data_IF_908224263404
#
_entry.id   IF_908224263404
#
_cell.length_a   1.000
_cell.length_b   1.000
_cell.length_c   1.000
_cell.angle_alpha   90.00
_cell.angle_beta   90.00
_cell.angle_gamma   90.00
#
_symmetry.space_group_name_H-M   'P 1'
#
loop_
_entity.id
_entity.type
_entity.pdbx_description
1 polymer ?
#
# COMPACT_ATOMS: atom_id res chain seq x y z
N UNK A 1 -21.11 45.03 24.97
CA UNK A 1 -19.87 45.26 24.59
C UNK A 1 -18.63 44.34 25.40
N UNK A 2 -18.88 43.38 26.23
CA UNK A 2 -18.17 42.60 26.49
C UNK A 2 -17.40 41.16 26.01
N UNK A 3 -18.02 40.90 25.00
CA UNK A 3 -18.09 39.25 24.32
C UNK A 3 -17.07 39.60 23.27
N UNK A 4 -16.96 40.27 22.43
CA UNK A 4 -16.13 40.29 21.77
C UNK A 4 -14.44 40.38 21.91
N UNK A 5 -14.34 40.94 23.49
CA UNK A 5 -13.12 40.54 24.11
C UNK A 5 -12.06 39.36 24.30
N UNK A 6 -13.30 37.98 24.57
CA UNK A 6 -13.25 37.05 24.76
C UNK A 6 -12.71 36.06 23.48
N UNK A 7 -13.75 36.09 22.61
CA UNK A 7 -13.07 35.33 21.55
C UNK A 7 -11.78 35.83 21.16
N UNK A 8 -11.38 36.63 20.92
CA UNK A 8 -10.15 37.35 20.34
C UNK A 8 -9.16 36.99 21.34
N UNK A 9 -9.38 36.60 23.17
CA UNK A 9 -8.35 36.28 23.62
C UNK A 9 -7.62 34.43 23.10
N UNK A 10 -9.22 33.62 23.10
CA UNK A 10 -8.99 32.42 22.76
C UNK A 10 -8.49 32.14 21.25
N UNK A 11 -8.62 32.96 20.43
CA UNK A 11 -7.89 32.71 19.18
C UNK A 11 -6.19 32.53 19.13
N UNK A 12 -5.72 33.43 19.92
CA UNK A 12 -4.27 33.99 20.06
C UNK A 12 -3.66 32.61 21.27
N UNK A 13 -4.37 32.03 22.12
CA UNK A 13 -3.59 31.12 22.49
C UNK A 13 -3.87 29.87 22.05
N UNK A 14 -4.27 29.09 20.73
CA UNK A 14 -4.56 28.66 19.86
C UNK A 14 -3.01 28.54 18.99
N UNK A 15 -2.79 29.72 18.35
CA UNK A 15 -2.10 30.09 17.63
C UNK A 15 -0.17 30.19 18.40
N UNK A 16 0.01 29.80 19.59
CA UNK A 16 0.83 29.67 20.68
C UNK A 16 0.84 28.19 21.16
N UNK A 17 0.35 26.93 20.67
CA UNK A 17 0.83 25.66 21.03
C UNK A 17 1.27 25.21 19.43
N UNK A 18 2.00 25.38 18.77
CA UNK A 18 2.78 24.60 17.53
C UNK A 18 4.25 24.39 18.51
N UNK A 19 4.59 23.07 18.42
CA UNK A 19 5.97 22.63 19.41
C UNK A 19 7.00 22.87 18.30
N UNK A 20 8.14 23.40 18.72
CA UNK A 20 9.33 23.28 17.61
C UNK A 20 9.55 22.06 18.18
N UNK A 21 9.64 20.76 17.21
CA UNK A 21 10.63 19.61 16.97
C UNK A 21 11.90 19.96 16.30
N UNK A 22 12.89 19.19 17.58
CA UNK A 22 14.09 19.52 17.33
C UNK A 22 15.16 19.41 16.27
N UNK A 23 16.05 19.16 15.81
CA UNK A 23 17.27 18.57 14.85
C UNK A 23 18.19 18.03 15.84
N UNK A 24 18.15 16.43 15.64
CA UNK A 24 19.09 16.00 15.80
C UNK A 24 20.17 15.67 14.91
N UNK A 25 21.39 15.69 14.95
CA UNK A 25 22.51 15.85 14.51
C UNK A 25 23.26 14.28 14.77
N UNK A 26 23.29 13.53 13.63
CA UNK A 26 23.58 12.46 13.85
C UNK A 26 25.00 12.66 12.94
N UNK A 27 26.40 12.46 13.93
CA UNK A 27 27.94 12.32 13.08
C UNK A 27 28.01 10.56 13.10
N UNK A 28 28.32 10.20 12.06
CA UNK A 28 28.74 8.69 11.83
C UNK A 28 29.42 9.08 11.00
N UNK A 29 30.71 8.41 11.71
CA UNK A 29 32.44 7.47 11.28
C UNK A 29 32.15 7.03 9.97
N UNK A 30 33.05 7.31 9.11
CA UNK A 30 32.98 6.72 7.79
C UNK A 30 34.34 5.35 7.81
N UNK A 31 34.06 4.44 7.89
CA UNK A 31 35.33 3.14 7.38
C UNK A 31 34.92 3.33 5.98
N UNK A 32 36.41 3.55 5.05
CA UNK A 32 35.97 3.38 3.74
C UNK A 32 36.72 2.01 3.31
N UNK A 33 35.31 1.03 3.30
CA UNK A 33 36.16 -0.41 2.36
C UNK A 33 35.17 -0.70 1.17
N UNK A 34 36.18 -0.71 0.37
CA UNK A 34 35.73 -1.30 -1.36
C UNK A 34 34.43 -1.40 -2.05
N UNK A 35 33.70 -0.16 -1.93
CA UNK A 35 32.69 -0.26 -3.13
C UNK A 35 32.18 0.34 -4.33
N UNK A 36 33.66 0.29 -5.19
CA UNK A 36 33.65 0.50 -6.37
C UNK A 36 33.03 -0.11 -7.61
N UNK A 37 33.38 -1.23 -7.45
CA UNK A 37 32.59 -1.97 -8.31
C UNK A 37 31.43 -2.49 -8.31
N UNK A 38 30.74 -2.02 -7.27
CA UNK A 38 29.33 -2.47 -7.38
C UNK A 38 28.42 -0.90 -7.50
N UNK A 39 28.85 0.16 -7.32
CA UNK A 39 28.85 1.15 -7.36
C UNK A 39 28.75 1.64 -8.91
N UNK A 40 29.98 1.31 -9.55
CA UNK A 40 30.07 1.37 -11.28
C UNK A 40 29.05 1.11 -11.96
N UNK A 41 28.48 -0.53 -11.33
CA UNK A 41 27.57 -1.04 -12.10
C UNK A 41 26.08 -0.24 -11.86
N UNK A 42 25.59 0.30 -10.97
CA UNK A 42 24.64 1.37 -11.01
C UNK A 42 24.63 2.64 -11.22
N UNK A 43 25.71 3.25 -11.48
CA UNK A 43 26.10 4.59 -12.21
C UNK A 43 26.28 4.82 -13.47
N UNK A 44 26.36 3.11 -14.29
CA UNK A 44 26.20 2.94 -15.60
C UNK A 44 24.67 2.86 -16.05
N UNK A 45 24.28 2.40 -14.75
CA UNK A 45 22.75 2.05 -15.29
C UNK A 45 22.07 3.55 -15.17
N UNK A 46 22.54 4.47 -13.87
CA UNK A 46 22.08 5.42 -13.74
C UNK A 46 21.96 6.38 -14.94
N UNK A 47 22.47 5.98 -16.62
CA UNK A 47 22.28 6.64 -17.97
C UNK A 47 21.39 5.99 -18.37
N UNK A 48 20.59 5.01 -18.03
CA UNK A 48 19.39 4.69 -18.11
C UNK A 48 18.25 5.42 -17.46
N UNK A 49 18.02 6.09 -16.82
CA UNK A 49 16.94 7.60 -16.61
C UNK A 49 15.64 7.73 -17.64
N UNK A 50 16.22 7.25 -19.04
CA UNK A 50 15.10 7.17 -19.83
C UNK A 50 14.11 6.46 -19.52
N UNK A 51 14.71 4.94 -19.30
CA UNK A 51 13.11 4.05 -19.56
C UNK A 51 12.11 4.46 -17.99
N UNK A 52 12.85 4.36 -16.85
CA UNK A 52 12.36 4.88 -15.29
C UNK A 52 11.16 6.31 -16.03
N UNK A 53 11.92 7.34 -16.68
CA UNK A 53 11.09 8.27 -16.83
C UNK A 53 10.02 7.95 -17.99
N UNK A 54 10.04 6.92 -19.15
CA UNK A 54 8.72 6.62 -19.57
C UNK A 54 7.68 5.61 -19.02
N UNK A 55 8.24 4.67 -18.02
CA UNK A 55 7.68 3.95 -17.04
C UNK A 55 6.66 5.00 -16.32
N UNK A 56 7.01 6.15 -15.45
CA UNK A 56 6.37 6.88 -14.89
C UNK A 56 5.39 7.55 -15.94
N UNK A 57 6.10 8.10 -17.06
CA UNK A 57 5.08 8.56 -18.34
C UNK A 57 3.62 7.71 -18.32
N UNK A 58 3.76 6.55 -18.57
CA UNK A 58 2.75 5.45 -19.16
C UNK A 58 2.39 5.35 -17.72
N UNK A 59 2.53 4.93 -16.26
CA UNK A 59 1.60 5.14 -15.31
C UNK A 59 0.82 6.35 -15.00
N UNK A 60 1.78 7.68 -14.88
CA UNK A 60 0.41 9.30 -14.82
C UNK A 60 -0.33 9.25 -15.69
N UNK A 61 -0.08 8.74 -17.02
CA UNK A 61 -1.22 8.69 -17.97
C UNK A 61 -2.09 7.91 -17.80
N UNK A 62 -1.76 6.70 -17.25
CA UNK A 62 -2.94 5.44 -17.12
C UNK A 62 -4.02 6.09 -16.27
N UNK A 63 -2.68 6.40 -15.01
CA UNK A 63 -4.03 6.98 -13.57
C UNK A 63 -4.70 7.95 -13.74
N UNK A 64 -4.79 8.99 -15.20
CA UNK A 64 -5.56 10.40 -15.36
C UNK A 64 -6.50 9.89 -16.25
N UNK A 65 -6.43 8.65 -16.67
CA UNK A 65 -7.24 8.10 -17.82
C UNK A 65 -6.77 8.77 -19.09
N UNK A 66 -6.08 9.02 -19.35
CA UNK A 66 -5.13 9.90 -20.86
C UNK A 66 -4.19 8.83 -21.52
N UNK A 67 -5.60 7.49 -22.75
CA UNK A 67 -5.09 6.50 -22.87
C UNK A 67 -4.52 6.85 -24.58
N UNK A 68 -4.32 7.92 -24.88
CA UNK A 68 -3.33 8.03 -26.38
C UNK A 68 -2.15 8.35 -25.22
N UNK A 69 -1.90 8.97 -24.52
CA UNK A 69 -0.67 9.41 -24.31
C UNK A 69 -0.14 7.68 -23.15
N UNK A 70 -0.54 6.96 -22.58
CA UNK A 70 -0.74 5.97 -22.11
C UNK A 70 -0.21 5.00 -23.45
N UNK A 71 -0.48 5.03 -24.06
CA UNK A 71 -0.34 4.12 -25.90
C UNK A 71 0.70 4.26 -25.92
N UNK A 72 1.03 5.82 -26.08
CA UNK A 72 2.61 6.40 -26.65
C UNK A 72 3.44 5.78 -25.73
N UNK A 73 3.12 5.86 -24.38
CA UNK A 73 4.37 5.51 -23.47
C UNK A 73 4.88 4.21 -23.30
N UNK A 74 3.34 3.15 -23.20
CA UNK A 74 3.60 2.00 -23.81
C UNK A 74 4.80 1.60 -24.62
N UNK A 75 4.52 2.08 -26.18
CA UNK A 75 5.64 1.78 -27.43
C UNK A 75 6.77 2.13 -27.02
N UNK A 76 6.80 3.01 -26.68
CA UNK A 76 8.09 3.56 -26.09
C UNK A 76 8.57 2.94 -25.21
N UNK A 77 8.16 2.74 -24.28
CA UNK A 77 8.78 1.21 -22.96
C UNK A 77 9.34 0.04 -23.38
N UNK A 78 8.02 -0.75 -24.49
CA UNK A 78 8.62 -1.49 -24.73
C UNK A 78 9.45 -1.33 -26.59
N UNK A 79 10.01 -0.52 -26.80
CA UNK A 79 11.27 -0.26 -27.33
C UNK A 79 13.01 -0.24 -26.61
N UNK A 80 12.27 0.38 -25.81
CA UNK A 80 13.23 0.90 -25.46
C UNK A 80 13.86 -0.84 -23.84
N UNK A 81 12.64 -1.58 -23.46
CA UNK A 81 12.93 -2.66 -22.82
C UNK A 81 13.60 -3.85 -23.73
N UNK A 82 13.96 -3.50 -25.17
CA UNK A 82 14.00 -4.60 -26.12
C UNK A 82 15.10 -4.56 -26.23
N UNK A 83 16.07 -3.55 -25.84
CA UNK A 83 17.34 -3.22 -25.83
C UNK A 83 18.23 -4.03 -24.86
N UNK A 84 18.94 -5.01 -25.85
CA UNK A 84 20.54 -6.10 -25.12
C UNK A 84 20.51 -5.50 -23.92
N UNK A 85 21.20 -4.71 -23.45
CA UNK A 85 22.04 -3.58 -22.52
C UNK A 85 21.17 -4.22 -21.27
N UNK A 86 19.65 -3.61 -21.40
CA UNK A 86 18.73 -3.84 -20.38
C UNK A 86 18.79 -4.96 -19.86
N UNK A 87 18.39 -5.49 -20.99
CA UNK A 87 17.62 -7.37 -20.82
C UNK A 87 19.36 -8.19 -20.17
N UNK A 88 20.59 -7.60 -19.45
CA UNK A 88 21.15 -8.41 -18.96
C UNK A 88 21.02 -8.28 -17.59
N UNK A 89 20.13 -7.20 -16.95
CA UNK A 89 19.77 -7.30 -15.74
C UNK A 89 18.52 -7.60 -15.63
N UNK A 90 18.45 -8.42 -14.29
CA UNK A 90 17.07 -9.19 -13.74
C UNK A 90 16.81 -10.53 -14.42
N UNK A 91 15.99 -11.26 -14.07
CA UNK A 91 15.73 -12.79 -14.56
C UNK A 91 14.77 -12.77 -15.21
N UNK A 92 15.31 -14.01 -16.67
CA UNK A 92 14.84 -14.25 -17.88
C UNK A 92 13.54 -14.07 -17.60
N UNK A 93 12.38 -15.11 -16.63
CA UNK A 93 10.97 -15.12 -16.38
C UNK A 93 10.52 -13.56 -15.96
N UNK A 94 11.37 -12.99 -15.04
CA UNK A 94 10.54 -11.50 -15.28
C UNK A 94 10.54 -11.08 -16.27
N UNK A 95 11.44 -11.22 -17.23
CA UNK A 95 11.25 -10.44 -18.87
C UNK A 95 10.37 -11.14 -19.33
N UNK A 96 10.44 -12.28 -19.25
CA UNK A 96 9.07 -13.06 -20.30
C UNK A 96 7.47 -12.50 -19.56
N UNK A 97 7.58 -12.47 -18.34
CA UNK A 97 6.31 -11.62 -17.76
C UNK A 97 5.79 -10.12 -17.98
N UNK A 98 7.22 -9.30 -18.10
CA UNK A 98 7.49 -8.31 -18.53
C UNK A 98 6.11 -7.97 -19.77
N UNK A 99 7.22 -8.71 -20.94
CA UNK A 99 6.72 -8.43 -22.37
C UNK A 99 5.11 -9.31 -22.12
N UNK A 100 4.68 -9.88 -21.13
CA UNK A 100 3.17 -10.77 -21.12
C UNK A 100 2.64 -9.15 -20.91
N UNK A 101 3.02 -8.40 -19.73
CA UNK A 101 2.08 -7.29 -19.16
C UNK A 101 1.82 -5.93 -20.00
N UNK A 102 3.16 -5.94 -20.93
CA UNK A 102 2.79 -5.49 -22.34
C UNK A 102 1.55 -5.20 -23.10
N UNK A 103 1.66 -6.75 -23.33
CA UNK A 103 0.01 -6.82 -24.46
C UNK A 103 -0.88 -7.38 -23.84
N UNK A 104 -1.12 -7.28 -22.47
CA UNK A 104 -2.39 -6.67 -21.21
C UNK A 104 -2.34 -5.38 -21.47
N UNK A 105 -1.42 -4.83 -21.11
CA UNK A 105 -1.24 -3.37 -21.24
C UNK A 105 -2.12 -2.68 -22.27
N UNK A 106 -1.79 -3.31 -23.79
CA UNK A 106 -1.92 -3.04 -24.86
C UNK A 106 -3.05 -3.11 -25.10
N UNK A 107 -3.32 -4.59 -24.64
CA UNK A 107 -5.10 -5.15 -25.35
C UNK A 107 -6.09 -4.25 -24.26
N UNK A 108 -5.78 -3.51 -23.21
CA UNK A 108 -6.45 -2.98 -22.07
C UNK A 108 -7.01 -1.52 -22.26
N UNK A 109 -5.71 -0.82 -23.04
CA UNK A 109 -5.81 0.55 -23.73
C UNK A 109 -6.24 0.73 -24.73
N UNK A 110 -6.61 -1.27 -25.44
CA UNK A 110 -7.19 -1.05 -26.95
C UNK A 110 -8.96 -1.23 -26.70
N UNK A 111 -9.00 -2.11 -25.42
CA UNK A 111 -10.40 -2.21 -25.34
C UNK A 111 -11.57 -1.17 -24.50
N UNK A 112 -10.49 -0.42 -24.44
CA UNK A 112 -11.26 0.81 -23.12
C UNK A 112 -11.45 0.96 -21.66
N UNK A 113 -10.93 -0.65 -21.23
CA UNK A 113 -11.07 -0.75 -19.76
C UNK A 113 -9.52 -0.21 -19.24
N UNK A 114 -9.96 1.20 -18.66
CA UNK A 114 -9.06 1.85 -18.00
C UNK A 114 -8.35 1.64 -17.04
N UNK A 115 -8.98 0.94 -15.89
CA UNK A 115 -8.97 0.48 -14.85
C UNK A 115 -7.92 -1.09 -15.13
N UNK A 116 -7.74 -1.77 -16.01
CA UNK A 116 -6.67 -3.01 -16.18
C UNK A 116 -5.40 -2.38 -16.84
N UNK A 117 -5.93 -1.23 -17.93
CA UNK A 117 -4.55 -0.61 -18.27
C UNK A 117 -4.21 0.37 -17.16
N UNK A 118 -4.74 0.69 -16.16
CA UNK A 118 -4.03 1.53 -14.98
C UNK A 118 -3.06 0.14 -14.20
N UNK A 119 -3.78 -1.01 -13.91
CA UNK A 119 -3.44 -2.09 -12.96
C UNK A 119 -1.92 -2.61 -14.00
N UNK A 120 -2.08 -2.56 -15.36
CA UNK A 120 -0.88 -2.91 -16.05
C UNK A 120 0.32 -2.28 -15.96
N UNK A 121 -0.47 -0.85 -15.94
CA UNK A 121 0.97 0.27 -15.98
C UNK A 121 1.72 0.32 -14.79
N UNK A 122 1.10 -0.01 -13.49
CA UNK A 122 1.18 0.33 -12.30
C UNK A 122 2.31 -1.11 -12.20
N UNK A 123 2.10 -2.19 -12.75
CA UNK A 123 2.87 -3.18 -12.78
C UNK A 123 4.28 -3.04 -13.68
N UNK A 124 3.82 -3.18 -14.72
CA UNK A 124 5.46 -2.42 -15.35
C UNK A 124 5.69 -1.32 -14.98
N UNK A 125 5.61 -0.34 -14.51
CA UNK A 125 6.34 0.47 -13.04
C UNK A 125 6.92 0.16 -12.45
N UNK A 126 6.23 -0.77 -11.35
CA UNK A 126 7.28 -1.41 -9.82
C UNK A 126 8.77 -2.57 -11.07
N UNK A 127 8.14 -2.93 -11.98
CA UNK A 127 9.56 -3.99 -12.49
C UNK A 127 10.58 -3.19 -13.11
N UNK A 128 10.09 -1.84 -13.89
CA UNK A 128 11.04 -1.34 -14.41
C UNK A 128 11.79 -0.45 -12.82
N UNK A 129 11.30 -0.29 -12.11
CA UNK A 129 11.97 0.35 -10.63
C UNK A 129 12.59 -0.36 -9.95
N UNK A 130 12.28 -2.42 -10.01
CA UNK A 130 13.40 -3.29 -9.38
C UNK A 130 14.69 -3.79 -9.84
N UNK A 131 14.43 -2.96 -11.43
CA UNK A 131 15.58 -3.14 -12.25
C UNK A 131 16.85 -1.91 -11.53
N UNK A 132 16.24 -0.63 -11.84
CA UNK A 132 16.97 0.60 -11.85
C UNK A 132 17.11 0.97 -10.73
N UNK A 133 16.39 1.15 -9.36
CA UNK A 133 16.45 1.69 -8.33
C UNK A 133 17.17 0.84 -6.83
N UNK A 134 17.90 1.31 -6.18
CA UNK A 134 18.14 0.78 -5.25
C UNK A 134 17.34 0.59 -4.42
N UNK A 135 16.93 0.97 -4.02
CA UNK A 135 14.99 0.75 -2.95
C UNK A 135 14.18 0.57 -3.58
N UNK A 136 13.66 -0.58 -4.44
CA UNK A 136 12.62 -0.98 -5.22
C UNK A 136 11.16 -0.59 -4.10
N UNK A 137 10.47 0.18 -4.70
CA UNK A 137 8.72 0.71 -4.65
C UNK A 137 8.34 -0.46 -4.39
N UNK A 138 8.32 -1.76 -5.07
CA UNK A 138 7.77 -3.28 -4.59
C UNK A 138 8.23 -3.59 -3.22
N UNK A 139 9.32 -3.14 -2.70
CA UNK A 139 9.97 -3.45 -1.29
C UNK A 139 8.36 -3.06 -0.21
N UNK A 140 8.00 -2.20 -0.43
CA UNK A 140 7.25 -1.08 0.06
C UNK A 140 6.06 -2.23 0.59
N UNK A 141 5.23 -2.99 -0.24
CA UNK A 141 4.45 -4.47 -0.43
C UNK A 141 4.77 -5.04 0.84
N UNK A 142 5.71 -4.75 1.49
CA UNK A 142 5.94 -6.18 2.34
C UNK A 142 4.86 -5.76 3.57
N UNK A 143 5.09 -4.53 3.90
CA UNK A 143 3.84 -3.92 5.54
C UNK A 143 2.46 -4.54 4.33
N UNK A 144 2.27 -4.14 3.20
CA UNK A 144 0.86 -4.31 2.92
C UNK A 144 0.35 -5.93 3.26
N UNK A 145 1.38 -6.62 2.42
CA UNK A 145 0.92 -7.70 2.49
C UNK A 145 1.10 -8.17 3.93
N UNK A 146 1.81 -8.09 4.76
CA UNK A 146 2.01 -8.60 6.64
C UNK A 146 0.18 -8.01 6.83
N UNK A 147 -0.10 -6.83 6.52
CA UNK A 147 -1.43 -6.65 6.85
C UNK A 147 -2.76 -7.37 6.37
N UNK A 148 -2.44 -7.45 4.70
CA UNK A 148 -3.78 -8.28 4.10
C UNK A 148 -3.65 -9.64 5.30
N UNK A 149 -2.49 -10.43 5.43
CA UNK A 149 -2.07 -11.47 6.08
C UNK A 149 -2.42 -11.32 7.44
N UNK A 150 -2.37 -10.57 8.58
CA UNK A 150 -3.53 -10.31 9.31
C UNK A 150 -4.76 -10.33 9.07
N UNK A 151 -5.23 -9.38 8.51
CA UNK A 151 -6.62 -9.50 8.19
C UNK A 151 -7.38 -11.08 7.58
N UNK A 152 -6.30 -11.54 7.08
CA UNK A 152 -6.99 -12.88 6.58
C UNK A 152 -6.88 -13.80 7.81
N UNK A 153 -6.07 -13.87 8.64
CA UNK A 153 -5.80 -14.71 10.01
C UNK A 153 -7.09 -14.03 10.94
N UNK A 154 -7.23 -13.04 11.06
CA UNK A 154 -8.42 -12.21 11.93
C UNK A 154 -9.73 -12.93 11.45
N UNK A 155 -9.77 -12.65 9.89
CA UNK A 155 -11.12 -13.57 9.72
C UNK A 155 -11.56 -15.04 10.30
N UNK A 156 -10.68 -15.71 10.25
CA UNK A 156 -11.39 -16.97 10.51
C UNK A 156 -10.84 -17.42 12.27
N UNK A 157 -10.55 -16.62 12.74
CA UNK A 157 -10.32 -16.45 14.19
C UNK A 157 -11.65 -16.25 14.69
N UNK A 158 -12.27 -15.07 14.25
CA UNK A 158 -13.59 -14.67 14.64
C UNK A 158 -14.74 -15.72 14.43
N UNK A 159 -15.82 -15.99 15.65
CA UNK A 159 -16.83 -16.72 14.98
C UNK A 159 -18.40 -15.67 14.32
N UNK A 160 -18.02 -16.17 13.26
CA UNK A 160 -19.07 -15.41 12.19
C UNK A 160 -20.14 -16.65 11.81
N UNK A 161 -21.58 -16.12 11.28
CA UNK A 161 -22.32 -17.15 10.42
C UNK A 161 -21.62 -17.62 9.14
N UNK A 162 -20.98 -16.45 8.28
CA UNK A 162 -20.41 -16.59 7.29
C UNK A 162 -18.89 -16.81 6.80
N UNK A 163 -18.61 -17.18 7.81
CA UNK A 163 -16.91 -17.55 7.68
C UNK A 163 -16.13 -17.63 6.56
N UNK A 164 -16.74 -18.81 5.57
CA UNK A 164 -15.55 -19.10 4.63
C UNK A 164 -15.85 -17.85 3.80
N UNK A 165 -16.78 -17.26 3.63
CA UNK A 165 -16.85 -15.80 2.23
C UNK A 165 -15.84 -14.96 3.12
N UNK A 166 -15.85 -14.85 3.81
CA UNK A 166 -14.89 -13.30 4.91
C UNK A 166 -13.62 -13.65 4.21
N UNK A 167 -13.18 -15.03 4.72
CA UNK A 167 -11.52 -15.84 4.83
C UNK A 167 -10.98 -15.52 3.02
N UNK A 168 -12.01 -15.83 1.98
CA UNK A 168 -11.81 -15.84 1.06
C UNK A 168 -11.77 -14.15 0.36
N UNK A 169 -12.52 -13.67 0.67
CA UNK A 169 -12.99 -12.22 0.53
C UNK A 169 -11.25 -11.65 0.88
N UNK A 170 -11.05 -11.75 2.16
CA UNK A 170 -9.47 -11.19 2.70
C UNK A 170 -8.53 -12.09 1.78
N UNK A 171 -8.68 -13.20 1.35
CA UNK A 171 -7.39 -13.35 0.43
C UNK A 171 -7.50 -13.51 -0.81
N UNK A 172 -8.49 -13.06 -1.58
CA UNK A 172 -8.77 -12.26 -2.93
C UNK A 172 -7.60 -10.93 -2.42
N UNK A 173 -7.79 -10.11 -1.28
CA UNK A 173 -7.43 -8.92 -1.19
C UNK A 173 -5.75 -9.07 -1.08
N UNK A 174 -5.29 -10.43 -0.89
CA UNK A 174 -4.02 -10.35 -0.33
C UNK A 174 -3.51 -10.84 -1.82
N UNK A 175 -4.28 -11.61 -2.79
CA UNK A 175 -4.09 -12.22 -3.94
C UNK A 175 -3.82 -10.88 -4.59
N UNK A 176 -4.60 -10.03 -5.18
CA UNK A 176 -4.94 -8.50 -5.89
C UNK A 176 -3.50 -7.81 -5.39
N UNK A 177 -2.77 -7.45 -4.04
CA UNK A 177 -1.74 -6.98 -3.99
C UNK A 177 -0.62 -7.60 -4.41
N UNK A 178 -0.33 -9.45 -4.30
CA UNK A 178 0.73 -10.07 -4.67
C UNK A 178 0.90 -10.09 -6.06
N UNK A 179 -0.22 -9.81 -7.00
CA UNK A 179 -0.18 -9.60 -8.49
C UNK A 179 0.19 -8.36 -8.90
N UNK A 180 0.41 -7.08 -8.09
CA UNK A 180 0.10 -5.86 -8.83
C UNK A 180 2.21 -5.89 -8.51
N UNK A 181 2.77 -6.57 -7.65
CA UNK A 181 4.50 -6.64 -7.79
C UNK A 181 4.71 -7.68 -8.41
N UNK A 182 4.14 -8.75 -8.61
CA UNK A 182 4.84 -10.20 -9.36
C UNK A 182 5.80 -10.44 -10.52
N UNK A 183 5.49 -9.19 -10.99
CA UNK A 183 6.52 -8.96 -12.58
C UNK A 183 7.84 -8.29 -12.10
N UNK A 184 8.04 -7.24 -11.10
CA UNK A 184 8.91 -7.12 -10.21
C UNK A 184 9.65 -7.71 -9.15
N UNK A 185 9.07 -8.69 -8.41
CA UNK A 185 9.60 -9.77 -7.74
C UNK A 185 10.28 -10.50 -8.91
N UNK A 186 9.49 -11.13 -10.28
CA UNK A 186 10.20 -12.31 -10.66
C UNK A 186 11.91 -11.80 -11.57
N UNK A 187 11.56 -10.33 -11.46
CA UNK A 187 12.75 -9.60 -12.12
C UNK A 187 14.04 -9.48 -11.04
N UNK A 188 13.41 -9.14 -9.71
CA UNK A 188 14.94 -9.27 -8.76
C UNK A 188 14.65 -10.44 -8.09
N UNK A 189 13.59 -11.69 -8.12
CA UNK A 189 13.95 -12.96 -6.83
C UNK A 189 13.79 -13.97 -8.20
N UNK A 190 14.46 -15.06 -7.82
CA UNK A 190 14.75 -16.14 -8.62
C UNK A 190 12.86 -16.71 -8.66
N UNK A 191 12.50 -17.40 -9.91
CA UNK A 191 11.39 -17.98 -10.40
C UNK A 191 10.55 -18.55 -9.35
N UNK A 192 11.19 -19.78 -8.86
CA UNK A 192 11.36 -20.54 -7.46
C UNK A 192 10.59 -20.02 -6.16
N UNK A 193 10.93 -18.49 -5.47
CA UNK A 193 10.42 -17.84 -4.38
C UNK A 193 8.80 -17.84 -4.67
N UNK A 194 9.14 -16.80 -6.08
CA UNK A 194 7.61 -15.87 -6.45
C UNK A 194 6.81 -16.93 -6.58
N UNK A 195 6.61 -18.15 -7.26
CA UNK A 195 5.88 -19.14 -7.31
C UNK A 195 5.66 -20.49 -5.84
N UNK A 196 6.76 -19.98 -5.24
CA UNK A 196 6.28 -20.55 -3.99
C UNK A 196 5.41 -19.99 -3.23
N UNK A 197 5.29 -18.74 -2.88
CA UNK A 197 4.28 -17.68 -2.92
C UNK A 197 2.99 -17.84 -3.60
N UNK A 198 2.93 -17.65 -4.55
CA UNK A 198 1.60 -17.81 -5.40
C UNK A 198 0.89 -19.28 -5.01
N UNK A 199 1.84 -20.18 -4.65
CA UNK A 199 1.33 -21.21 -4.60
C UNK A 199 0.76 -21.42 -3.19
N UNK A 200 1.56 -21.23 -2.40
CA UNK A 200 0.79 -20.79 -0.84
C UNK A 200 -0.22 -20.43 -0.77
N UNK A 201 -0.77 -19.01 -1.14
CA UNK A 201 -1.76 -18.11 -1.77
C UNK A 201 -2.79 -19.47 -2.39
N UNK A 202 -2.69 -20.01 -3.57
CA UNK A 202 -3.84 -20.97 -3.81
C UNK A 202 -4.08 -22.36 -2.91
N UNK A 203 -2.80 -23.01 -2.08
CA UNK A 203 -3.02 -24.25 -1.09
C UNK A 203 -4.07 -23.30 0.13
N UNK A 204 -3.82 -21.90 0.23
CA UNK A 204 -4.91 -21.44 1.64
C UNK A 204 -6.14 -21.51 1.06
N UNK A 205 -6.08 -21.15 -0.38
CA UNK A 205 -7.81 -20.93 -0.70
C UNK A 205 -8.33 -22.39 -0.58
N UNK A 206 -7.24 -23.23 -1.10
CA UNK A 206 -8.01 -24.88 -1.04
C UNK A 206 -8.31 -25.12 0.36
N UNK A 207 -7.53 -24.81 1.92
CA UNK A 207 -7.40 -25.08 3.11
C UNK A 207 -8.53 -24.43 3.11
N UNK A 208 -9.10 -22.78 2.93
CA UNK A 208 -10.45 -22.43 3.14
C UNK A 208 -11.66 -22.87 2.70
N UNK A 209 -11.34 -23.53 1.56
CA UNK A 209 -12.96 -24.21 0.95
C UNK A 209 -12.65 -25.68 2.17
N UNK A 210 -11.78 -26.23 1.88
CA UNK A 210 -11.72 -27.82 2.65
C UNK A 210 -12.41 -27.65 4.07
N UNK A 211 -11.80 -26.60 4.73
CA UNK A 211 -12.11 -26.17 5.88
C UNK A 211 -13.72 -26.00 6.24
N UNK A 212 -14.32 -25.26 5.42
CA UNK A 212 -15.77 -25.41 5.01
C UNK A 212 -16.47 -26.29 5.13
N UNK A 213 -16.12 -27.53 5.07
CA UNK A 213 -16.81 -29.01 4.33
C UNK A 213 -16.39 -29.74 5.66
N UNK A 214 -15.50 -29.60 6.42
CA UNK A 214 -15.25 -30.43 7.37
C UNK A 214 -16.09 -30.77 8.64
N UNK A 215 -16.85 -29.83 8.78
CA UNK A 215 -18.18 -29.21 10.02
C UNK A 215 -17.16 -29.29 11.30
N UNK A 216 -15.75 -30.12 11.42
CA UNK A 216 -15.27 -30.38 13.02
C UNK A 216 -14.40 -28.77 12.95
N UNK A 217 -14.46 -28.36 13.89
CA UNK A 217 -13.64 -26.81 14.38
C UNK A 217 -12.41 -26.84 14.35
N UNK A 218 -12.26 -28.49 15.00
CA UNK A 218 -10.73 -28.89 15.79
C UNK A 218 -9.59 -29.04 14.19
N UNK A 219 -10.22 -30.04 13.26
CA UNK A 219 -9.75 -30.15 12.15
C UNK A 219 -9.42 -29.04 11.13
N UNK A 220 -10.18 -27.66 11.16
CA UNK A 220 -10.58 -26.50 10.56
C UNK A 220 -9.62 -25.93 10.98
N UNK A 221 -9.40 -25.51 12.27
CA UNK A 221 -8.18 -24.55 12.91
C UNK A 221 -6.66 -25.34 12.38
N UNK A 222 -6.86 -26.21 12.40
CA UNK A 222 -5.38 -26.97 12.57
C UNK A 222 -4.95 -27.18 11.08
N UNK A 223 -6.11 -27.30 9.95
CA UNK A 223 -5.79 -27.14 8.27
C UNK A 223 -5.71 -25.65 7.91
N UNK A 224 -6.28 -25.17 8.76
CA UNK A 224 -5.93 -23.34 8.11
C UNK A 224 -4.28 -22.35 9.21
N UNK A 225 -4.11 -23.49 10.41
CA UNK A 225 -3.25 -23.05 10.72
C UNK A 225 -1.94 -23.44 10.13
N UNK A 226 -1.85 -24.10 9.74
CA UNK A 226 -0.65 -25.09 8.92
C UNK A 226 -0.46 -24.13 7.45
N UNK A 227 -1.63 -24.14 6.74
CA UNK A 227 -1.85 -23.59 5.73
C UNK A 227 -1.32 -22.16 5.41
N UNK A 228 -1.36 -21.45 7.00
CA UNK A 228 -1.05 -19.87 7.17
C UNK A 228 0.50 -19.76 7.27
N UNK A 229 0.82 -20.90 8.06
CA UNK A 229 2.16 -21.23 8.47
C UNK A 229 3.23 -21.17 7.47
N UNK A 230 2.67 -22.21 6.36
CA UNK A 230 3.16 -22.19 5.17
C UNK A 230 3.16 -20.82 4.41
N UNK A 231 1.78 -20.52 4.18
CA UNK A 231 2.34 -18.62 3.61
C UNK A 231 2.71 -17.78 3.82
N UNK A 232 3.18 -17.36 5.62
CA UNK A 232 4.03 -16.83 6.13
C UNK A 232 5.28 -17.02 6.24
N UNK A 233 5.98 -18.37 5.74
CA UNK A 233 7.26 -18.56 5.24
C UNK A 233 7.41 -18.18 4.02
N UNK A 234 6.44 -18.58 3.35
CA UNK A 234 6.89 -17.85 1.86
C UNK A 234 6.71 -16.78 1.74
N UNK A 235 5.96 -15.84 1.97
CA UNK A 235 5.89 -14.22 1.89
C UNK A 235 7.64 -13.63 2.74
N UNK A 236 7.89 -13.94 3.88
CA UNK A 236 8.81 -13.83 4.61
C UNK A 236 10.08 -14.40 3.13
N UNK A 237 10.32 -15.31 2.91
CA UNK A 237 11.22 -15.81 2.03
C UNK A 237 11.42 -15.30 0.93
N UNK A 238 10.12 -14.97 0.03
CA UNK A 238 10.18 -13.53 -1.25
C UNK A 238 10.59 -12.29 -0.47
N UNK A 239 10.58 -11.92 0.72
CA UNK A 239 10.40 -10.36 1.29
C UNK A 239 12.01 -10.44 1.95
N UNK A 240 12.76 -11.81 1.99
CA UNK A 240 14.03 -11.87 2.03
C UNK A 240 15.00 -11.23 1.47
N UNK A 241 16.22 -10.23 1.73
CA UNK A 241 16.91 -9.98 1.12
C UNK A 241 18.04 -11.03 0.48
N UNK A 242 17.84 -11.17 -0.47
CA UNK A 242 19.11 -11.64 -1.35
C UNK A 242 20.04 -10.92 -1.24
N UNK A 243 20.27 -10.04 -0.50
CA UNK A 243 21.13 -8.98 -0.50
C UNK A 243 21.55 -8.17 0.56
N UNK A 244 21.78 -9.42 1.69
CA UNK A 244 22.37 -9.02 2.78
C UNK A 244 24.00 -8.82 2.62
N UNK A 245 24.48 -8.48 1.74
CA UNK A 245 25.59 -8.17 0.39
C UNK A 245 24.97 -6.83 -0.12
N UNK A 246 24.49 -6.17 0.18
CA UNK A 246 23.88 -4.94 -0.98
C UNK A 246 23.11 -3.65 -0.03
N UNK A 247 23.31 -3.57 1.45
CA UNK A 247 22.42 -3.15 2.39
C UNK A 247 22.84 -2.50 3.12
N UNK A 248 24.05 -2.87 3.03
CA UNK A 248 25.25 -2.63 4.83
C UNK A 248 25.43 -1.35 4.70
N UNK A 249 25.29 -0.53 3.64
CA UNK A 249 25.69 0.79 3.66
C UNK A 249 24.45 1.79 2.72
N UNK A 250 24.00 2.57 3.74
CA UNK A 250 22.88 3.92 3.25
C UNK A 250 21.29 3.55 3.64
N UNK A 251 21.25 3.11 4.91
CA UNK A 251 19.86 3.81 5.32
C UNK A 251 18.82 2.81 5.57
N UNK A 252 18.87 2.55 7.28
CA UNK A 252 18.29 1.96 7.72
C UNK A 252 18.03 0.28 8.26
N UNK A 253 18.80 -0.67 8.13
CA UNK A 253 18.39 -1.88 8.81
C UNK A 253 16.71 -2.13 9.15
N UNK A 254 16.11 -2.75 8.99
CA UNK A 254 14.49 -2.84 9.53
C UNK A 254 15.29 -4.29 10.68
N UNK A 255 16.24 -4.20 11.43
CA UNK A 255 16.54 -5.63 12.23
C UNK A 255 15.35 -5.34 13.52
N UNK A 256 14.97 -3.87 13.81
CA UNK A 256 13.97 -3.58 14.85
C UNK A 256 12.72 -3.04 14.63
N UNK A 257 11.93 -2.98 13.50
CA UNK A 257 10.49 -2.50 12.58
C UNK A 257 9.46 -3.07 13.53
N UNK A 258 9.61 -4.35 14.25
CA UNK A 258 9.13 -4.91 14.95
C UNK A 258 8.57 -4.55 15.93
N UNK A 259 9.23 -3.27 15.93
CA UNK A 259 8.37 -2.39 17.72
C UNK A 259 7.68 -1.20 17.47
N UNK A 260 8.18 -1.32 15.84
CA UNK A 260 7.18 0.79 15.33
C UNK A 260 5.54 0.53 14.90
N UNK A 261 5.65 -0.67 14.53
CA UNK A 261 4.46 -0.67 13.63
C UNK A 261 2.87 -0.65 14.83
N UNK A 262 3.36 -0.64 15.74
CA UNK A 262 2.09 0.17 17.11
C UNK A 262 2.19 1.59 17.09
N UNK A 263 3.16 2.28 16.96
CA UNK A 263 3.39 3.42 17.17
C UNK A 263 3.13 4.69 15.93
N UNK A 264 3.34 3.84 14.75
CA UNK A 264 2.73 4.11 13.54
C UNK A 264 0.81 4.59 13.21
N UNK A 265 0.56 3.56 13.66
CA UNK A 265 -0.67 3.33 13.86
C UNK A 265 -1.36 4.50 15.04
N UNK A 266 -0.87 4.41 15.92
CA UNK A 266 -1.30 5.53 17.05
C UNK A 266 -1.23 6.76 16.57
N UNK A 267 -0.38 7.16 15.92
CA UNK A 267 -0.06 8.23 14.96
C UNK A 267 -0.82 9.23 14.39
N UNK A 268 -1.00 8.11 13.59
CA UNK A 268 -2.41 8.59 12.13
C UNK A 268 -3.60 8.31 12.91
N UNK A 269 -3.74 6.94 14.10
CA UNK A 269 -5.17 7.17 14.40
C UNK A 269 -5.44 8.19 15.81
N UNK A 270 -4.34 9.12 16.32
CA UNK A 270 -4.33 10.14 17.02
C UNK A 270 -4.94 11.51 16.46
N UNK A 271 -3.79 11.40 14.60
CA UNK A 271 -4.88 12.03 13.97
C UNK A 271 -5.54 12.43 13.25
N UNK A 272 -6.38 11.14 13.31
CA UNK A 272 -7.73 10.79 12.83
C UNK A 272 -8.54 11.17 13.69
N UNK A 273 -8.70 10.75 15.10
CA UNK A 273 -9.40 11.24 16.39
C UNK A 273 -9.16 12.58 16.58
N UNK A 274 -8.16 13.27 16.27
CA UNK A 274 -7.65 14.59 16.58
C UNK A 274 -9.31 15.61 15.85
N UNK A 275 -9.16 14.65 14.62
CA UNK A 275 -9.82 15.64 13.56
C UNK A 275 -11.93 15.09 13.88
N UNK A 276 -12.11 14.27 14.63
CA UNK A 276 -12.94 13.29 14.82
C UNK A 276 -13.38 14.57 15.74
N UNK A 277 -12.40 14.40 17.07
CA UNK A 277 -12.72 15.46 17.97
C UNK A 277 -12.87 16.72 18.05
N UNK A 278 -12.09 17.31 16.79
CA UNK A 278 -12.33 18.77 16.47
C UNK A 278 -13.43 18.95 15.93
N UNK A 279 -14.14 18.50 14.81
CA UNK A 279 -15.80 17.71 14.13
C UNK A 279 -16.67 18.06 15.39
N UNK A 280 -16.64 17.04 16.27
CA UNK A 280 -17.69 16.76 17.13
C UNK A 280 -17.90 17.74 18.22
N UNK A 281 -16.46 18.66 18.26
CA UNK A 281 -16.48 20.06 19.74
C UNK A 281 -17.36 21.48 18.37
N UNK A 282 -16.75 21.46 17.40
CA UNK A 282 -17.47 22.40 16.37
C UNK A 282 -19.21 22.12 16.29
N UNK A 283 -19.49 21.09 16.29
CA UNK A 283 -21.00 20.76 15.85
C UNK A 283 -21.58 21.29 17.32
N UNK A 284 -21.36 20.75 18.78
CA UNK A 284 -21.63 20.74 19.85
C UNK A 284 -21.54 22.16 20.06
N UNK A 285 -20.87 23.06 19.87
CA UNK A 285 -20.81 24.28 19.92
C UNK A 285 -21.84 25.18 19.17
N UNK A 286 -22.34 24.83 17.81
CA UNK A 286 -22.95 25.78 17.29
C UNK A 286 -24.11 25.04 17.67
N UNK A 287 -24.53 23.64 18.13
CA UNK A 287 -26.29 23.45 18.70
C UNK A 287 -26.49 24.24 20.04
N UNK A 288 -24.96 24.79 20.99
CA UNK A 288 -25.27 24.97 22.08
C UNK A 288 -25.37 26.63 21.98
N UNK A 289 -24.84 27.27 20.95
CA UNK A 289 -25.10 28.27 20.10
C UNK A 289 -26.59 28.96 19.32
N UNK A 290 -26.96 27.90 18.72
CA UNK A 290 -28.38 28.22 18.31
C UNK A 290 -29.49 27.28 19.80
N UNK A 291 -29.29 26.88 20.33
CA UNK A 291 -29.89 27.04 21.90
C UNK A 291 -30.56 28.23 22.53
N UNK A 292 -28.92 28.58 22.54
CA UNK A 292 -29.22 29.86 23.43
C UNK A 292 -29.93 31.25 22.39
N UNK A 293 -30.17 31.14 21.25
CA UNK A 293 -30.17 31.84 20.39
C UNK A 293 -32.34 32.00 20.56
N UNK A 294 -32.35 30.58 20.75
CA UNK A 294 -34.22 30.46 20.59
C UNK A 294 -34.19 30.09 22.32
N UNK A 295 -33.85 30.43 22.91
CA UNK A 295 -33.65 30.69 24.71
C UNK A 295 -33.54 32.35 24.60
N UNK A 296 -33.26 33.11 23.98
CA UNK A 296 -32.98 34.31 24.59
C UNK A 296 -34.38 35.37 23.21
N UNK A 297 -34.51 34.51 22.25
CA UNK A 297 -35.60 35.42 21.24
C UNK A 297 -36.79 34.68 21.34
N UNK A 298 -37.53 33.60 22.30
CA UNK A 298 -38.68 32.91 22.19
C UNK A 298 -38.55 32.29 21.37
N UNK A 299 -38.53 30.68 21.17
CA UNK A 299 -39.15 30.16 20.18
C UNK A 299 -40.21 30.07 19.55
N UNK A 300 -40.63 30.60 18.44
CA UNK A 300 -42.03 30.69 17.23
C UNK A 300 -41.85 29.62 16.53
N UNK A 301 -41.72 28.24 17.39
CA UNK A 301 -42.37 27.00 17.04
C UNK A 301 -43.58 26.93 17.17
N UNK A 302 -44.50 27.46 16.15
CA UNK A 302 -46.03 27.18 16.66
C UNK A 302 -46.32 25.47 16.82
N UNK A 303 -46.95 25.28 17.78
CA UNK A 303 -47.00 23.95 17.86
C UNK A 303 -47.47 23.20 17.23
N UNK A 304 -47.02 21.69 16.24
CA UNK A 304 -47.49 20.80 15.80
C UNK A 304 -48.80 20.83 15.05
N UNK A 305 -49.32 21.38 14.21
CA UNK A 305 -51.12 21.13 13.83
C UNK A 305 -51.31 20.16 14.25
N UNK A 306 -52.06 19.73 15.04
CA UNK A 306 -52.86 18.47 15.71
C UNK A 306 -53.58 17.73 14.41
N UNK A 307 -53.10 16.30 14.31
CA UNK A 307 -53.50 15.63 12.92
C UNK A 307 -55.64 16.26 12.74
N UNK A 308 -55.80 16.63 14.41
CA UNK A 308 -57.22 16.60 14.04
C UNK A 308 -57.49 17.71 13.82
N UNK A 309 -57.11 18.96 13.41
CA UNK A 309 -57.33 20.15 12.34
C UNK A 309 -57.82 20.57 11.10
N UNK A 310 -58.30 19.32 10.56
CA UNK A 310 -59.01 19.09 8.88
C UNK A 310 -60.04 18.86 9.45
#
# INVERSE_FOLDING_TARGET
MQGKRWIKLMIMTAILLIPTTGCMKNTANTVAVDQTAAADKWQTLAGNSKIVQIADELYAAANVGNRQLAYASLVKLEKESKDPAIRTVGERTGWEAFDHSIQQAKKALSSSNLSAAYLEASRLKLAVDAIFQQAPLWHQYRALIQDDMNRLHQSWVVQWEDRPSAELAALQVLRVHAERFEVAALLERPEERVASFQDQISRMEYAIIYAAKSGEMNERSKALDEAWTLLQRSADSLFQDSSATKTAAGGIEPADLQQGIASMAVREQLTTMFIGAFVMSVLAFVGWRRYKFEESHGAAYPPPKSPWDR
#
